data_IF_233718491724
#
_entry.id   IF_233718491724
#
_cell.length_a   1.000
_cell.length_b   1.000
_cell.length_c   1.000
_cell.angle_alpha   90.00
_cell.angle_beta   90.00
_cell.angle_gamma   90.00
#
_symmetry.space_group_name_H-M   'P 1'
#
loop_
_entity.id
_entity.type
_entity.pdbx_description
1 polymer ?
#
# COMPACT_ATOMS: atom_id res chain seq x y z
N UNK A 1 -41.76 51.53 21.78
CA UNK A 1 -41.32 52.31 20.73
C UNK A 1 -39.66 51.99 20.40
N UNK A 2 -39.61 51.05 19.37
CA UNK A 2 -38.42 50.38 19.03
C UNK A 2 -37.54 51.45 18.19
N UNK A 3 -36.45 51.97 18.82
CA UNK A 3 -35.64 52.71 18.26
C UNK A 3 -34.98 51.78 17.09
N UNK A 4 -35.08 52.12 15.49
CA UNK A 4 -34.71 51.69 14.52
C UNK A 4 -33.31 51.99 14.08
N UNK A 5 -32.39 51.81 14.31
CA UNK A 5 -31.03 52.60 13.80
C UNK A 5 -31.05 52.74 12.47
N UNK A 6 -31.46 53.64 11.76
CA UNK A 6 -31.26 53.76 10.18
C UNK A 6 -29.61 54.40 9.64
N UNK A 7 -28.64 53.21 9.50
CA UNK A 7 -27.86 53.60 8.91
C UNK A 7 -27.46 54.27 7.52
N UNK A 8 -27.40 55.27 6.93
CA UNK A 8 -27.65 56.18 6.27
C UNK A 8 -27.03 55.59 4.90
N UNK A 9 -27.48 54.99 3.89
CA UNK A 9 -27.38 54.48 2.38
C UNK A 9 -26.75 55.60 1.84
N UNK A 10 -25.11 56.31 1.80
CA UNK A 10 -24.84 57.10 1.19
C UNK A 10 -24.45 56.82 -0.08
N UNK A 11 -24.74 57.90 -1.42
CA UNK A 11 -24.15 56.92 -2.77
C UNK A 11 -22.75 56.49 -2.50
N UNK A 12 -22.36 55.70 -3.20
CA UNK A 12 -20.73 55.32 -3.40
C UNK A 12 -20.23 56.56 -4.23
N UNK A 13 -19.68 57.48 -4.16
CA UNK A 13 -18.70 58.50 -4.86
C UNK A 13 -17.81 57.72 -6.14
N UNK A 14 -17.93 58.86 -7.25
CA UNK A 14 -17.36 58.12 -8.97
C UNK A 14 -15.41 57.57 -8.47
N UNK A 15 -15.44 58.86 -7.41
CA UNK A 15 -13.65 59.09 -7.14
C UNK A 15 -13.78 58.98 -6.08
N UNK A 16 -12.81 58.47 -5.56
CA UNK A 16 -11.60 58.70 -4.28
C UNK A 16 -10.42 59.32 -4.17
N UNK A 17 -9.92 60.71 -3.84
CA UNK A 17 -9.19 61.39 -4.00
C UNK A 17 -7.89 60.87 -3.54
N UNK A 18 -8.16 59.97 -2.21
CA UNK A 18 -6.66 59.56 -1.48
C UNK A 18 -7.01 57.90 -1.55
N UNK A 19 -7.97 57.07 -1.90
CA UNK A 19 -7.59 55.94 -2.05
C UNK A 19 -7.55 55.03 -3.55
N UNK A 20 -6.29 54.61 -3.16
CA UNK A 20 -5.77 54.18 -4.49
C UNK A 20 -4.62 54.68 -5.07
N UNK A 21 -3.97 55.95 -4.23
CA UNK A 21 -3.09 57.01 -4.45
C UNK A 21 -1.62 56.21 -4.31
N UNK A 22 -2.20 55.51 -2.82
CA UNK A 22 -0.63 54.68 -1.89
C UNK A 22 -0.29 53.79 -3.30
N UNK A 23 0.95 53.95 -2.81
CA UNK A 23 1.90 52.36 -3.37
C UNK A 23 1.32 51.27 -2.93
N UNK A 24 0.60 50.07 -3.99
CA UNK A 24 0.25 48.98 -3.54
C UNK A 24 0.98 48.28 -3.29
N UNK A 25 0.78 46.85 -1.84
CA UNK A 25 1.71 46.38 -1.72
C UNK A 25 2.50 44.96 -2.75
N UNK A 26 3.61 44.79 -2.54
CA UNK A 26 4.15 43.82 -3.70
C UNK A 26 3.47 42.52 -3.34
N UNK A 27 3.47 42.01 -4.61
CA UNK A 27 2.75 40.38 -4.99
C UNK A 27 3.74 39.41 -3.85
N UNK A 28 3.47 38.22 -3.57
CA UNK A 28 4.56 37.31 -3.12
C UNK A 28 5.46 36.56 -4.37
N UNK A 29 6.56 36.46 -3.59
CA UNK A 29 7.04 35.75 -5.06
C UNK A 29 8.19 34.13 -4.93
N UNK A 30 7.39 33.60 -3.52
CA UNK A 30 7.50 32.57 -3.18
C UNK A 30 6.50 31.96 -2.08
N UNK A 31 6.69 31.07 -1.59
CA UNK A 31 5.59 30.32 -0.84
C UNK A 31 6.62 29.84 0.76
N UNK A 32 6.34 29.14 1.73
CA UNK A 32 6.46 28.80 2.61
C UNK A 32 6.97 29.57 3.78
N UNK A 33 8.52 28.88 4.93
CA UNK A 33 8.99 30.18 5.44
C UNK A 33 9.36 31.28 4.44
N UNK A 34 9.29 32.43 5.23
CA UNK A 34 9.39 33.56 4.58
C UNK A 34 9.07 34.23 3.30
N UNK A 35 7.92 33.48 2.78
CA UNK A 35 7.55 33.62 1.20
C UNK A 35 8.51 33.39 0.38
N UNK A 36 10.10 32.93 0.48
CA UNK A 36 11.09 32.22 -0.12
C UNK A 36 11.19 30.81 -0.67
N UNK A 37 10.60 30.35 -0.38
CA UNK A 37 10.24 28.57 -1.33
C UNK A 37 9.93 28.65 -2.21
N UNK A 38 10.80 27.84 -3.16
CA UNK A 38 10.08 27.69 -5.04
C UNK A 38 9.44 26.44 -4.79
N UNK A 39 8.64 26.51 -5.80
CA UNK A 39 7.50 25.11 -5.83
C UNK A 39 8.42 24.67 -6.81
N UNK A 40 8.69 23.56 -6.02
CA UNK A 40 9.70 22.06 -7.03
C UNK A 40 9.50 20.74 -6.50
N UNK A 41 9.70 19.85 -7.05
CA UNK A 41 9.44 17.93 -6.36
C UNK A 41 10.77 18.64 -5.47
N UNK A 42 9.98 18.05 -4.36
CA UNK A 42 11.25 17.90 -2.63
C UNK A 42 11.10 16.23 -2.58
N UNK A 43 11.83 16.56 -0.91
CA UNK A 43 12.24 14.81 -0.82
C UNK A 43 10.73 14.18 -0.14
N UNK A 44 9.96 15.02 -0.04
CA UNK A 44 8.34 14.27 0.38
C UNK A 44 7.67 13.64 -1.07
N UNK A 45 8.18 14.18 -2.38
CA UNK A 45 7.23 13.99 -3.34
C UNK A 45 7.35 12.12 -3.20
N UNK A 46 6.07 11.72 -3.43
CA UNK A 46 5.97 10.19 -3.72
C UNK A 46 6.87 9.17 -4.50
N UNK A 47 6.72 7.97 -4.66
CA UNK A 47 7.18 7.50 -5.88
C UNK A 47 6.28 6.25 -6.10
N UNK A 48 5.46 6.25 -6.93
CA UNK A 48 4.42 5.21 -7.58
C UNK A 48 4.61 3.73 -8.36
N UNK A 49 5.96 4.30 -9.15
CA UNK A 49 6.43 2.84 -9.86
C UNK A 49 7.19 2.44 -9.10
N UNK A 50 7.66 1.73 -8.20
CA UNK A 50 8.55 1.63 -7.15
C UNK A 50 7.58 0.15 -6.36
N UNK A 51 6.89 -0.42 -7.16
CA UNK A 51 6.01 -1.64 -6.02
C UNK A 51 4.60 -1.17 -6.00
N UNK A 52 3.41 -2.31 -5.03
CA UNK A 52 2.44 -1.74 -4.51
C UNK A 52 1.98 -0.31 -3.81
N UNK A 53 2.75 -0.05 -3.07
CA UNK A 53 3.18 0.75 -1.74
C UNK A 53 4.37 2.08 -2.39
N UNK A 54 3.35 3.07 -2.10
CA UNK A 54 4.16 4.49 -2.74
C UNK A 54 5.40 4.55 -1.74
N UNK A 55 6.15 4.91 -2.06
CA UNK A 55 7.76 5.18 -1.49
C UNK A 55 8.13 6.23 -1.61
N UNK A 56 8.47 6.97 -0.43
CA UNK A 56 8.47 6.80 1.09
C UNK A 56 6.89 6.90 1.25
N UNK A 57 6.16 5.27 1.91
CA UNK A 57 4.92 5.57 2.54
C UNK A 57 3.96 6.80 3.23
N UNK A 58 2.93 6.78 2.76
CA UNK A 58 2.44 8.17 3.90
C UNK A 58 2.01 7.45 4.96
N UNK A 59 1.80 8.46 6.10
CA UNK A 59 1.07 8.14 7.42
C UNK A 59 -0.41 7.43 6.80
N UNK A 60 -0.10 6.11 7.31
CA UNK A 60 -1.50 5.40 7.46
C UNK A 60 -1.92 5.19 8.86
N UNK A 61 -3.26 5.21 8.79
CA UNK A 61 -3.68 4.51 10.50
C UNK A 61 -4.90 3.54 10.33
N UNK A 62 -4.62 2.69 10.72
CA UNK A 62 -5.51 1.52 10.82
C UNK A 62 -6.57 1.40 12.41
N UNK A 63 -7.72 1.66 12.62
CA UNK A 63 -8.36 1.72 13.44
C UNK A 63 -9.75 0.37 13.88
N UNK A 64 -9.92 0.28 14.76
CA UNK A 64 -11.03 -0.90 15.49
C UNK A 64 -12.04 -0.67 14.34
N UNK A 65 -12.60 0.36 13.66
CA UNK A 65 -13.60 0.53 12.85
C UNK A 65 -12.99 -0.05 11.42
N UNK A 66 -12.51 -0.40 11.41
CA UNK A 66 -11.86 -0.89 10.14
C UNK A 66 -11.65 -2.38 9.84
N UNK A 67 -11.45 -2.84 11.67
CA UNK A 67 -11.43 -3.91 11.36
C UNK A 67 -12.36 -4.84 11.54
N UNK A 68 -13.59 -4.24 12.15
CA UNK A 68 -14.57 -4.52 12.22
C UNK A 68 -15.74 -4.60 10.60
N UNK A 69 -15.44 -3.58 9.62
CA UNK A 69 -15.05 -3.42 8.63
C UNK A 69 -14.83 -5.11 7.77
N UNK A 70 -13.19 -5.03 7.92
CA UNK A 70 -12.85 -6.32 7.35
C UNK A 70 -13.51 -7.68 7.85
N UNK A 71 -13.85 -8.00 9.16
CA UNK A 71 -14.30 -9.11 9.75
C UNK A 71 -15.82 -9.16 9.29
N UNK A 72 -16.29 -8.19 9.00
CA UNK A 72 -17.54 -8.34 8.57
C UNK A 72 -17.48 -8.72 6.63
N UNK A 73 -16.78 -7.96 5.96
CA UNK A 73 -16.08 -8.72 4.91
C UNK A 73 -15.93 -9.80 4.81
N UNK A 74 -14.80 -10.08 5.65
CA UNK A 74 -14.40 -11.75 5.47
C UNK A 74 -15.30 -12.76 5.86
N UNK A 75 -16.30 -12.48 6.60
CA UNK A 75 -17.62 -13.27 7.06
C UNK A 75 -18.08 -13.43 5.76
N UNK A 76 -18.35 -12.51 5.02
CA UNK A 76 -19.20 -11.91 4.30
C UNK A 76 -18.86 -13.05 2.90
N UNK A 77 -18.04 -12.94 2.16
CA UNK A 77 -17.01 -13.65 1.28
C UNK A 77 -17.03 -15.10 1.35
N UNK A 78 -16.46 -15.65 2.84
CA UNK A 78 -16.33 -17.10 3.47
C UNK A 78 -17.87 -17.81 2.87
N UNK A 79 -18.64 -17.06 3.13
CA UNK A 79 -20.34 -17.31 3.55
C UNK A 79 -20.72 -17.62 1.92
N UNK A 80 -20.18 -16.95 0.58
CA UNK A 80 -21.20 -16.09 -0.17
C UNK A 80 -19.86 -16.34 -1.31
N UNK A 81 -19.10 -17.40 -1.52
CA UNK A 81 -18.24 -17.32 -2.35
C UNK A 81 -18.43 -16.38 -3.85
N UNK A 82 -19.16 -16.78 -4.43
CA UNK A 82 -20.21 -16.99 -5.73
C UNK A 82 -20.91 -15.96 -6.04
N UNK A 83 -21.44 -15.00 -4.74
CA UNK A 83 -22.79 -13.87 -5.41
C UNK A 83 -22.41 -12.95 -5.54
N UNK A 84 -21.56 -12.41 -5.84
CA UNK A 84 -21.05 -10.77 -7.03
C UNK A 84 -21.56 -11.22 -8.16
N UNK A 85 -22.13 -12.08 -9.02
CA UNK A 85 -22.74 -11.71 -10.20
C UNK A 85 -23.17 -10.38 -10.64
N UNK A 86 -24.44 -9.97 -9.55
CA UNK A 86 -25.25 -9.26 -10.33
C UNK A 86 -26.24 -8.47 -9.21
N UNK A 87 -25.07 -7.26 -8.32
CA UNK A 87 -26.11 -6.22 -7.50
C UNK A 87 -25.41 -5.23 -7.79
N UNK A 88 -25.69 -4.10 -8.62
CA UNK A 88 -25.34 -2.61 -8.84
C UNK A 88 -24.77 -2.16 -10.25
N UNK A 89 -26.06 -2.56 -10.99
CA UNK A 89 -25.83 -1.90 -12.32
C UNK A 89 -26.70 -0.47 -11.99
N UNK A 90 -26.08 0.59 -10.73
CA UNK A 90 -26.64 1.90 -11.17
C UNK A 90 -26.47 3.02 -9.92
N UNK A 91 -25.26 3.78 -11.01
CA UNK A 91 -24.58 4.77 -10.65
C UNK A 91 -23.55 4.76 -9.86
N UNK A 92 -22.77 4.62 -10.65
CA UNK A 92 -20.93 5.26 -10.20
C UNK A 92 -20.27 4.88 -11.04
N UNK A 93 -19.58 5.75 -12.08
CA UNK A 93 -18.57 6.14 -12.67
C UNK A 93 -17.34 5.92 -12.02
N UNK A 94 -17.07 4.46 -12.40
CA UNK A 94 -15.43 3.98 -11.88
C UNK A 94 -15.25 2.68 -12.25
N UNK A 95 -14.50 2.59 -12.92
CA UNK A 95 -13.81 1.24 -13.78
C UNK A 95 -13.52 0.53 -12.73
N UNK A 96 -13.77 -0.48 -12.54
CA UNK A 96 -13.38 -1.52 -11.82
C UNK A 96 -13.68 -2.96 -12.02
N UNK A 97 -13.33 -3.53 -13.51
CA UNK A 97 -13.42 -4.83 -13.43
C UNK A 97 -13.37 -6.16 -12.48
N UNK A 98 -13.50 -5.93 -11.36
CA UNK A 98 -13.04 -7.10 -10.74
C UNK A 98 -14.07 -7.74 -10.09
N UNK A 99 -14.31 -8.76 -10.89
CA UNK A 99 -14.84 -9.78 -10.93
C UNK A 99 -14.40 -10.63 -9.98
N UNK A 100 -13.67 -10.44 -9.10
CA UNK A 100 -12.54 -11.86 -8.29
C UNK A 100 -13.58 -12.22 -7.20
N UNK A 101 -13.66 -13.63 -7.78
CA UNK A 101 -14.40 -14.49 -6.65
C UNK A 101 -13.59 -14.34 -5.23
N UNK A 102 -14.44 -14.63 -4.28
CA UNK A 102 -13.77 -14.76 -2.90
C UNK A 102 -12.81 -15.55 -2.62
N UNK A 103 -12.64 -16.44 -3.53
CA UNK A 103 -11.55 -17.15 -3.07
C UNK A 103 -10.08 -16.49 -3.69
N UNK A 104 -10.51 -15.94 -4.39
CA UNK A 104 -8.75 -15.37 -5.70
C UNK A 104 -8.42 -13.93 -4.30
N UNK A 105 -9.43 -12.99 -4.06
CA UNK A 105 -8.75 -12.38 -3.10
C UNK A 105 -7.97 -12.73 -1.90
N UNK A 106 -8.54 -13.87 -1.31
CA UNK A 106 -8.52 -14.33 0.18
C UNK A 106 -6.94 -15.13 -0.93
N UNK A 107 -6.84 -15.74 -1.96
CA UNK A 107 -5.73 -16.00 -2.65
C UNK A 107 -4.69 -14.92 -2.75
N UNK A 108 -4.95 -14.04 -3.17
CA UNK A 108 -3.94 -12.75 -3.49
C UNK A 108 -3.78 -12.09 -2.12
N UNK A 109 -4.35 -11.93 -0.81
CA UNK A 109 -3.52 -11.35 0.13
C UNK A 109 -2.93 -12.34 0.81
N UNK A 110 -3.28 -14.14 0.56
CA UNK A 110 -2.02 -15.46 0.98
C UNK A 110 -1.10 -14.92 0.39
N UNK A 111 -0.83 -14.93 -1.33
CA UNK A 111 0.45 -14.25 -2.21
C UNK A 111 1.22 -13.27 -2.28
N UNK A 112 0.82 -12.34 -1.59
CA UNK A 112 0.63 -10.77 -1.11
C UNK A 112 1.66 -11.21 0.31
N UNK A 113 1.25 -12.12 1.48
CA UNK A 113 2.23 -11.87 2.74
C UNK A 113 3.24 -13.00 2.44
N UNK A 114 2.54 -14.16 1.60
CA UNK A 114 4.15 -14.94 0.50
C UNK A 114 5.19 -14.53 0.59
N UNK A 115 5.00 -13.37 -0.60
CA UNK A 115 6.39 -13.07 -1.05
C UNK A 115 6.86 -12.02 -0.44
N UNK A 116 6.21 -11.05 0.69
CA UNK A 116 7.18 -9.92 1.22
C UNK A 116 7.28 -10.55 2.82
N UNK A 117 6.38 -11.61 3.54
CA UNK A 117 6.61 -11.75 5.00
C UNK A 117 8.09 -13.14 5.05
N UNK A 118 9.06 -13.05 3.68
CA UNK A 118 10.41 -13.78 3.95
C UNK A 118 10.96 -13.60 5.61
N UNK A 119 12.02 -14.71 5.76
CA UNK A 119 12.99 -13.88 6.56
C UNK A 119 14.21 -13.23 6.05
N UNK A 120 14.57 -12.38 6.38
CA UNK A 120 15.80 -11.63 5.99
C UNK A 120 17.06 -12.60 6.08
N UNK A 121 17.54 -12.05 5.24
CA UNK A 121 18.62 -13.06 5.14
C UNK A 121 20.14 -12.28 6.18
N UNK A 122 21.14 -13.05 7.36
CA UNK A 122 22.06 -12.69 7.87
C UNK A 122 22.90 -11.74 6.75
N UNK A 123 23.08 -10.37 7.26
CA UNK A 123 23.97 -9.41 6.61
C UNK A 123 25.62 -9.49 6.54
N UNK A 124 26.55 -9.75 5.87
CA UNK A 124 28.23 -9.82 5.49
C UNK A 124 28.59 -8.89 6.77
N UNK A 125 29.44 -9.09 7.27
CA UNK A 125 30.48 -8.30 8.08
C UNK A 125 30.71 -7.59 7.70
N UNK A 126 30.63 -6.46 8.18
CA UNK A 126 30.78 -4.72 7.64
C UNK A 126 29.56 -4.04 6.87
N UNK A 127 28.84 -4.61 6.39
CA UNK A 127 27.69 -4.21 5.89
C UNK A 127 26.90 -3.50 6.59
N UNK A 128 26.83 -2.02 6.50
CA UNK A 128 25.93 -1.74 7.51
C UNK A 128 25.68 0.06 7.16
N UNK A 129 23.89 0.49 6.99
CA UNK A 129 24.06 1.63 6.94
C UNK A 129 24.42 2.67 7.07
N UNK A 130 24.85 3.01 6.01
CA UNK A 130 25.89 4.45 5.77
C UNK A 130 25.44 5.99 6.62
N UNK A 131 26.06 6.20 7.85
CA UNK A 131 25.81 7.63 8.72
C UNK A 131 26.29 8.83 7.73
N UNK A 132 25.36 9.61 8.71
CA UNK A 132 25.97 11.32 8.14
C UNK A 132 26.63 11.62 8.44
N UNK A 133 27.83 12.12 7.75
CA UNK A 133 29.87 12.63 7.94
C UNK A 133 29.46 13.39 9.22
N UNK A 134 29.95 13.37 10.09
CA UNK A 134 30.70 14.44 11.09
C UNK A 134 31.17 15.81 10.75
N UNK A 135 31.25 16.79 11.08
CA UNK A 135 32.01 17.76 11.30
C UNK A 135 31.79 18.12 9.48
N UNK A 136 30.70 17.87 8.37
CA UNK A 136 30.70 19.03 7.69
C UNK A 136 29.68 19.72 7.81
N UNK A 137 28.18 19.92 8.70
CA UNK A 137 27.18 20.44 9.10
C UNK A 137 26.85 20.87 10.59
N UNK A 138 26.36 21.75 10.92
CA UNK A 138 26.51 21.88 12.51
C UNK A 138 24.95 20.99 12.83
N UNK A 139 25.07 19.96 14.03
CA UNK A 139 24.04 19.43 14.34
C UNK A 139 22.43 19.71 14.14
N UNK A 140 22.73 20.81 14.33
CA UNK A 140 20.64 20.90 14.10
C UNK A 140 20.57 21.33 12.63
N UNK A 141 21.31 21.50 11.35
CA UNK A 141 21.35 21.58 10.60
C UNK A 141 20.53 20.21 9.52
N UNK A 142 18.92 21.14 8.58
CA UNK A 142 18.57 20.25 7.39
C UNK A 142 19.40 19.33 6.81
N UNK A 143 20.68 19.19 6.58
CA UNK A 143 21.43 18.17 6.26
C UNK A 143 20.90 16.69 6.22
N UNK A 144 21.48 16.72 7.67
CA UNK A 144 20.97 15.17 8.17
C UNK A 144 20.02 14.59 7.93
N UNK A 145 18.72 15.43 7.89
CA UNK A 145 17.41 14.85 7.88
C UNK A 145 16.92 14.25 6.10
N UNK A 146 18.12 15.31 5.56
CA UNK A 146 17.81 15.14 3.85
C UNK A 146 18.22 13.91 3.56
N UNK A 147 19.90 13.54 4.39
CA UNK A 147 20.81 12.43 4.02
C UNK A 147 19.54 11.21 4.27
N UNK A 148 19.44 10.83 5.02
CA UNK A 148 18.35 9.92 5.60
C UNK A 148 17.26 9.62 4.67
N UNK A 149 16.36 10.57 4.71
CA UNK A 149 15.33 10.52 3.49
C UNK A 149 16.09 10.02 2.07
N UNK A 150 16.92 10.96 1.34
CA UNK A 150 17.19 10.52 -0.05
C UNK A 150 17.82 9.05 -0.07
N UNK A 151 18.53 8.68 1.54
CA UNK A 151 19.01 7.25 1.53
C UNK A 151 17.95 6.30 1.10
N UNK A 152 17.02 6.24 2.18
CA UNK A 152 15.87 5.19 2.11
C UNK A 152 15.09 5.73 0.95
N UNK A 153 14.62 6.32 0.26
CA UNK A 153 14.06 6.86 -0.65
C UNK A 153 14.60 6.38 -2.08
N UNK A 154 15.96 5.96 -1.92
CA UNK A 154 16.54 5.38 -3.08
C UNK A 154 16.39 3.50 -3.04
N UNK A 155 16.59 3.56 -2.14
CA UNK A 155 16.55 2.07 -1.25
C UNK A 155 14.95 1.48 -0.90
N UNK A 156 14.31 1.45 -2.24
CA UNK A 156 12.56 1.04 -2.34
C UNK A 156 12.64 -0.69 -1.59
N UNK A 157 11.37 -1.13 -1.13
CA UNK A 157 11.24 -2.65 -0.90
C UNK A 157 11.91 -3.43 -1.80
N UNK A 158 11.95 -2.93 -3.57
CA UNK A 158 12.50 -3.60 -4.37
C UNK A 158 13.88 -4.40 -4.89
N UNK A 159 14.28 -2.80 -4.10
CA UNK A 159 16.01 -3.04 -3.98
C UNK A 159 16.56 -3.27 -2.69
N UNK A 160 15.65 -4.15 -1.69
CA UNK A 160 16.04 -4.97 -0.73
C UNK A 160 16.12 -6.47 -1.09
N UNK A 161 18.10 -6.62 -1.54
CA UNK A 161 18.28 -8.03 -1.53
C UNK A 161 18.45 -8.92 -0.85
N UNK A 162 18.94 -8.15 0.57
CA UNK A 162 18.40 -9.10 1.94
C UNK A 162 16.95 -9.63 2.02
N UNK A 163 16.13 -9.43 1.63
CA UNK A 163 14.95 -9.91 1.40
C UNK A 163 14.82 -11.02 0.42
N UNK A 164 14.28 -12.42 0.54
CA UNK A 164 14.55 -13.40 -0.13
C UNK A 164 12.99 -13.41 -0.81
N UNK A 165 12.69 -12.97 -2.07
CA UNK A 165 11.21 -12.71 -2.58
C UNK A 165 11.61 -14.32 -3.80
N UNK A 166 10.47 -14.76 -4.24
CA UNK A 166 9.96 -15.82 -5.70
C UNK A 166 10.07 -16.98 -5.01
N UNK A 167 10.62 -17.94 -3.94
CA UNK A 167 9.72 -19.06 -4.36
C UNK A 167 8.86 -19.50 -3.40
N UNK A 168 7.80 -19.16 -4.31
CA UNK A 168 6.44 -19.71 -3.95
C UNK A 168 6.20 -21.31 -3.85
N UNK A 169 6.71 -21.89 -2.99
CA UNK A 169 6.42 -22.92 -2.22
C UNK A 169 4.57 -23.35 -1.96
N UNK A 170 4.21 -24.33 -3.08
CA UNK A 170 2.57 -24.78 -3.09
C UNK A 170 2.46 -25.05 -1.74
N UNK A 171 1.71 -24.24 -0.96
CA UNK A 171 1.32 -24.41 0.15
C UNK A 171 -0.43 -24.89 -0.09
N UNK A 172 -0.59 -26.30 0.29
CA UNK A 172 -1.93 -26.99 0.32
C UNK A 172 -2.73 -26.00 1.67
N UNK A 173 -3.90 -25.30 1.23
CA UNK A 173 -4.56 -24.53 1.83
C UNK A 173 -5.59 -25.70 1.83
N UNK A 174 -6.62 -25.31 3.54
CA UNK A 174 -7.73 -25.87 3.72
C UNK A 174 -8.97 -26.24 2.93
N UNK A 175 -8.96 -25.64 2.02
CA UNK A 175 -10.11 -25.03 1.38
C UNK A 175 -9.90 -25.94 0.42
N UNK A 176 -8.91 -26.47 0.21
CA UNK A 176 -9.21 -27.34 -1.24
C UNK A 176 -8.82 -28.92 -1.08
N UNK A 177 -9.83 -29.10 0.51
CA UNK A 177 -9.57 -30.86 1.34
C UNK A 177 -10.37 -31.82 0.46
N UNK A 178 -11.20 -31.55 -0.37
CA UNK A 178 -11.96 -32.22 -1.19
C UNK A 178 -10.89 -33.09 -2.16
N UNK A 179 -10.44 -32.08 -2.96
CA UNK A 179 -8.98 -32.46 -4.14
C UNK A 179 -8.28 -34.10 -3.02
N UNK A 180 -7.79 -33.73 -2.27
CA UNK A 180 -6.89 -34.14 -1.76
C UNK A 180 -7.55 -35.90 -0.98
N UNK A 181 -8.78 -35.49 -0.41
CA UNK A 181 -9.71 -37.07 -0.25
C UNK A 181 -9.80 -37.76 -1.07
N UNK A 182 -10.06 -37.33 -2.69
CA UNK A 182 -9.80 -38.01 -3.72
C UNK A 182 -8.28 -38.99 -4.16
N UNK A 183 -7.21 -37.81 -3.75
CA UNK A 183 -6.29 -38.62 -4.44
C UNK A 183 -5.65 -39.34 -3.10
N UNK A 184 -6.02 -39.73 -1.94
CA UNK A 184 -5.69 -40.75 -0.59
C UNK A 184 -6.52 -42.34 -0.86
N UNK A 185 -7.05 -41.92 -1.99
CA UNK A 185 -7.77 -43.86 -2.06
C UNK A 185 -7.05 -44.35 -3.16
N UNK A 186 -6.02 -45.23 -3.02
CA UNK A 186 -5.73 -45.75 -4.13
C UNK A 186 -7.22 -46.51 -5.22
N UNK A 187 -7.45 -46.51 -6.69
CA UNK A 187 -8.70 -47.35 -6.74
C UNK A 187 -8.36 -48.58 -6.40
N UNK A 188 -9.25 -49.22 -6.03
CA UNK A 188 -9.17 -51.40 -5.84
C UNK A 188 -7.70 -51.39 -7.19
N UNK A 189 -7.94 -50.91 -8.30
CA UNK A 189 -7.28 -51.49 -9.39
C UNK A 189 -5.53 -51.10 -9.49
N UNK A 190 -5.34 -49.93 -8.39
CA UNK A 190 -4.08 -49.50 -8.50
C UNK A 190 -3.53 -50.22 -7.19
N UNK A 191 -4.20 -50.91 -5.94
CA UNK A 191 -3.63 -51.42 -5.16
C UNK A 191 -3.04 -52.89 -5.16
N UNK A 192 -4.36 -53.15 -6.07
CA UNK A 192 -3.76 -54.68 -7.03
C UNK A 192 -2.93 -54.74 -7.88
N UNK A 193 -2.44 -53.81 -8.42
CA UNK A 193 -1.08 -53.20 -9.38
C UNK A 193 0.24 -53.23 -8.16
N UNK A 194 0.08 -52.33 -7.42
CA UNK A 194 1.24 -52.15 -6.82
C UNK A 194 1.43 -53.37 -5.58
N UNK A 195 0.72 -54.67 -5.47
CA UNK A 195 0.94 -56.01 -4.76
C UNK A 195 1.14 -56.93 -5.71
N UNK A 196 0.63 -56.35 -7.06
CA UNK A 196 1.74 -57.66 -8.00
C UNK A 196 2.98 -57.05 -8.63
N UNK A 197 3.05 -55.99 -8.32
CA UNK A 197 4.59 -55.44 -8.69
C UNK A 197 5.62 -56.33 -7.70
N UNK A 198 5.53 -56.30 -5.97
CA UNK A 198 5.93 -56.87 -4.52
C UNK A 198 5.86 -57.87 -4.90
N UNK A 199 5.10 -58.42 -5.71
CA UNK A 199 4.91 -60.15 -5.84
C UNK A 199 5.94 -60.69 -6.38
N UNK A 200 6.37 -59.62 -7.58
CA UNK A 200 6.98 -60.03 -8.81
C UNK A 200 8.34 -60.04 -8.60
N UNK A 201 8.97 -59.02 -7.20
CA UNK A 201 10.36 -59.09 -6.60
C UNK A 201 10.56 -59.70 -5.71
N UNK A 202 9.65 -60.24 -5.49
CA UNK A 202 10.35 -61.25 -4.09
C UNK A 202 10.34 -62.90 -4.88
N UNK A 203 9.86 -62.89 -6.31
CA UNK A 203 10.26 -64.55 -7.03
C UNK A 203 11.54 -63.98 -8.10
N UNK A 204 12.28 -63.07 -8.12
CA UNK A 204 13.64 -62.64 -8.62
C UNK A 204 14.54 -63.10 -7.98
N UNK A 205 14.60 -63.47 -6.45
CA UNK A 205 15.49 -64.01 -5.90
C UNK A 205 16.45 -66.04 -5.94
#
# INVERSE_FOLDING_TARGET
MFRRSLLPLTATPSSFKLLGTTMKPPARNGVGRENKMRSKPSDNTALYDKGPVEWIPRPVRLTYAQLDQLRDFMMRETLHPNQNINQNATNFHQNNNNNNTCSEVVTEIRRLHHEWSGHPLLPVLGDSEPRFPHNLYKQNHRARHRFIVRWHKANSPQHWLWLPRGQAMERVWPESWRQYRQKSLPTKAEAYNEIRILSKEDMDI
#
